data_IF_481546142941
#
_entry.id   IF_481546142941
#
_cell.length_a   1.000
_cell.length_b   1.000
_cell.length_c   1.000
_cell.angle_alpha   90.00
_cell.angle_beta   90.00
_cell.angle_gamma   90.00
#
_symmetry.space_group_name_H-M   'P 1'
#
loop_
_entity.id
_entity.type
_entity.pdbx_description
1 polymer ?
#
# COMPACT_ATOMS: atom_id res chain seq x y z
N UNK A 1 21.87 -27.93 66.93
CA UNK A 1 22.05 -26.39 66.65
C UNK A 1 22.16 -25.90 65.22
N UNK A 2 20.87 -26.46 64.81
CA UNK A 2 20.32 -24.99 64.52
C UNK A 2 20.87 -24.24 63.36
N UNK A 3 19.97 -23.63 62.10
CA UNK A 3 19.26 -24.53 61.01
C UNK A 3 19.32 -23.79 60.05
N UNK A 4 19.46 -24.77 58.83
CA UNK A 4 18.69 -23.79 57.32
C UNK A 4 17.77 -23.26 57.45
N UNK A 5 17.98 -21.91 56.31
CA UNK A 5 17.10 -20.73 56.29
C UNK A 5 16.57 -20.82 54.69
N UNK A 6 15.25 -21.68 54.45
CA UNK A 6 14.39 -21.69 53.75
C UNK A 6 13.75 -20.19 53.04
N UNK A 7 14.41 -19.88 52.11
CA UNK A 7 13.67 -18.89 51.65
C UNK A 7 12.07 -18.97 50.86
N UNK A 8 11.26 -18.91 51.35
CA UNK A 8 9.99 -19.14 50.92
C UNK A 8 9.12 -18.17 50.30
N UNK A 9 8.72 -18.57 48.85
CA UNK A 9 8.07 -17.73 48.07
C UNK A 9 6.89 -17.41 48.58
N UNK A 10 6.35 -16.21 48.62
CA UNK A 10 4.91 -15.15 49.26
C UNK A 10 4.81 -14.90 48.04
N UNK A 11 3.51 -15.29 47.41
CA UNK A 11 3.52 -14.79 46.04
C UNK A 11 1.89 -14.00 47.10
N UNK A 12 2.17 -12.68 46.79
CA UNK A 12 0.60 -11.74 46.85
C UNK A 12 -0.15 -11.74 45.45
N UNK A 13 -1.19 -12.48 45.31
CA UNK A 13 -2.25 -12.29 44.50
C UNK A 13 -2.85 -11.25 45.20
N UNK A 14 -2.94 -9.85 44.24
CA UNK A 14 -3.65 -8.90 43.96
C UNK A 14 -4.42 -9.14 43.35
N UNK A 15 -5.21 -9.71 43.18
CA UNK A 15 -6.88 -9.95 42.47
C UNK A 15 -7.08 -8.08 42.19
N UNK A 16 -6.48 -7.23 41.86
CA UNK A 16 -7.07 -5.83 41.13
C UNK A 16 -7.64 -6.15 39.69
N UNK A 17 -8.58 -6.55 39.71
CA UNK A 17 -9.49 -6.50 38.12
C UNK A 17 -8.98 -4.74 37.96
N UNK A 18 -8.15 -4.94 36.87
CA UNK A 18 -7.87 -3.69 36.30
C UNK A 18 -8.93 -3.65 35.27
N UNK A 19 -9.75 -2.92 34.96
CA UNK A 19 -10.80 -3.06 33.97
C UNK A 19 -9.94 -3.34 32.50
N UNK A 20 -10.38 -3.92 31.94
CA UNK A 20 -9.82 -3.69 30.73
C UNK A 20 -10.54 -2.63 29.70
N UNK A 21 -9.01 -1.90 28.96
CA UNK A 21 -9.86 -1.22 28.15
C UNK A 21 -10.81 -1.04 27.02
N UNK A 22 -11.73 -0.82 27.74
CA UNK A 22 -12.89 -0.78 26.92
C UNK A 22 -13.20 0.83 26.17
N UNK A 23 -12.80 1.79 26.86
CA UNK A 23 -12.32 3.12 25.74
C UNK A 23 -12.09 3.29 24.85
N UNK A 24 -11.54 2.12 23.92
CA UNK A 24 -11.15 2.25 22.41
C UNK A 24 -12.24 2.58 21.29
N UNK A 25 -13.07 1.41 21.94
CA UNK A 25 -14.34 1.33 20.56
C UNK A 25 -14.76 2.89 20.11
N UNK A 26 -15.07 3.44 21.08
CA UNK A 26 -15.86 5.47 20.72
C UNK A 26 -15.40 6.41 20.79
N UNK A 27 -14.11 6.34 19.69
CA UNK A 27 -13.33 7.61 19.54
C UNK A 27 -14.19 7.96 17.94
N UNK A 28 -14.48 8.73 18.13
CA UNK A 28 -15.58 9.43 16.85
C UNK A 28 -14.59 9.74 15.58
N UNK A 29 -13.05 9.86 15.69
CA UNK A 29 -12.19 10.43 14.49
C UNK A 29 -10.92 9.18 14.44
N UNK A 30 -9.93 9.17 13.50
CA UNK A 30 -9.66 8.64 12.85
C UNK A 30 -8.29 8.90 14.17
N UNK A 31 -7.52 7.19 14.56
CA UNK A 31 -6.59 7.59 15.15
C UNK A 31 -5.08 6.52 15.37
N UNK A 32 -4.50 6.82 16.07
CA UNK A 32 -2.54 5.68 15.77
C UNK A 32 -2.67 5.17 17.17
N UNK A 33 -2.00 4.30 17.62
CA UNK A 33 -1.75 3.95 18.94
C UNK A 33 -1.20 2.80 18.53
N UNK A 34 -0.19 2.61 19.81
CA UNK A 34 0.45 1.45 20.19
C UNK A 34 -0.39 0.21 21.16
N UNK A 35 -0.46 -0.50 20.40
CA UNK A 35 -0.71 -2.20 21.37
C UNK A 35 0.15 -2.55 21.92
N UNK A 36 0.90 -2.19 23.02
CA UNK A 36 2.30 -2.75 23.16
C UNK A 36 2.34 -4.06 23.94
N UNK A 37 1.09 -4.95 24.31
CA UNK A 37 0.51 -6.43 24.41
C UNK A 37 0.67 -7.55 23.17
N UNK A 38 0.49 -7.02 21.83
CA UNK A 38 1.16 -7.21 20.84
C UNK A 38 1.45 -6.74 20.36
N UNK A 39 2.85 -5.68 20.44
CA UNK A 39 3.51 -5.06 19.65
C UNK A 39 3.54 -4.70 18.76
N UNK A 40 2.43 -4.09 17.99
CA UNK A 40 2.10 -3.34 17.52
C UNK A 40 1.43 -2.12 16.90
N UNK A 41 1.87 -1.30 16.19
CA UNK A 41 1.14 0.54 15.75
C UNK A 41 -0.06 0.27 14.92
N UNK A 42 -0.71 0.55 15.88
CA UNK A 42 -2.31 0.60 14.97
C UNK A 42 -2.56 1.77 14.42
N UNK A 43 -3.11 1.56 13.37
CA UNK A 43 -3.58 3.51 12.28
C UNK A 43 -5.45 2.86 12.54
N UNK A 44 -6.15 3.28 13.03
CA UNK A 44 -7.61 2.63 12.78
C UNK A 44 -8.59 3.64 12.48
N UNK A 45 -8.81 4.32 11.03
CA UNK A 45 -9.50 5.13 10.49
C UNK A 45 -10.56 5.10 11.30
N UNK A 46 -11.82 6.34 10.77
CA UNK A 46 -13.27 6.54 11.65
C UNK A 46 -14.28 5.76 11.07
N UNK A 47 -15.28 5.25 12.46
CA UNK A 47 -15.79 4.19 11.63
C UNK A 47 -17.08 4.74 10.61
N UNK A 48 -17.15 4.09 10.07
CA UNK A 48 -18.50 4.09 8.64
C UNK A 48 -19.45 3.11 8.85
N UNK A 49 -20.44 2.84 8.52
CA UNK A 49 -21.54 1.43 8.18
C UNK A 49 -21.46 1.78 6.72
N UNK A 50 -21.28 0.18 6.18
CA UNK A 50 -21.06 -0.99 4.92
C UNK A 50 -22.51 -1.48 4.53
N UNK A 51 -23.30 -0.66 4.18
CA UNK A 51 -24.56 -1.31 3.79
C UNK A 51 -24.04 -2.71 2.49
N UNK A 52 -24.98 -3.55 2.55
CA UNK A 52 -25.24 -4.88 1.54
C UNK A 52 -24.78 -4.54 0.21
N UNK A 53 -24.39 -5.33 -0.47
CA UNK A 53 -24.11 -5.09 -2.04
C UNK A 53 -23.77 -3.64 -2.40
N UNK A 54 -23.06 -3.15 -2.02
CA UNK A 54 -22.76 -1.58 -2.14
C UNK A 54 -21.13 -2.09 -2.94
N UNK A 55 -20.83 -1.44 -4.22
CA UNK A 55 -19.60 -1.18 -4.86
C UNK A 55 -19.29 0.35 -4.36
N UNK A 56 -17.76 0.21 -4.50
CA UNK A 56 -17.10 1.69 -3.70
C UNK A 56 -17.20 3.18 -4.08
N UNK A 57 -18.26 2.92 -5.33
CA UNK A 57 -18.28 4.27 -5.70
C UNK A 57 -19.90 4.66 -5.80
N UNK A 58 -20.47 3.51 -4.81
CA UNK A 58 -21.83 3.71 -3.65
C UNK A 58 -21.74 3.92 -2.77
N UNK A 59 -20.61 3.90 -2.46
CA UNK A 59 -20.37 4.19 -0.72
C UNK A 59 -19.45 5.59 -0.44
N UNK A 60 -19.69 6.05 0.81
CA UNK A 60 -19.15 7.24 1.32
C UNK A 60 -17.85 6.38 1.96
N UNK A 61 -16.63 7.21 1.31
CA UNK A 61 -15.48 6.02 1.79
C UNK A 61 -14.64 6.75 2.92
N UNK A 62 -14.44 5.98 3.82
CA UNK A 62 -13.38 6.40 5.27
C UNK A 62 -12.89 8.13 4.80
N UNK A 63 -12.83 8.98 5.97
CA UNK A 63 -12.06 10.39 5.26
C UNK A 63 -10.99 9.93 5.43
N UNK A 64 -10.34 10.69 4.90
CA UNK A 64 -8.76 10.61 4.50
C UNK A 64 -8.36 11.60 5.95
N UNK A 65 -7.34 10.63 6.52
CA UNK A 65 -6.89 11.01 7.99
C UNK A 65 -5.19 11.41 7.82
N UNK A 66 -5.11 12.53 8.41
CA UNK A 66 -3.39 13.13 8.83
C UNK A 66 -3.12 12.68 10.33
N UNK A 67 -2.37 12.06 10.89
CA UNK A 67 -2.54 12.06 12.02
C UNK A 67 -0.36 11.58 12.56
N UNK A 68 -0.44 11.72 13.69
CA UNK A 68 1.01 11.85 14.24
C UNK A 68 1.64 10.62 14.46
N UNK A 69 2.86 10.15 14.06
CA UNK A 69 3.34 9.01 14.97
C UNK A 69 3.57 9.10 16.69
N UNK A 70 2.83 7.97 17.37
CA UNK A 70 2.99 8.43 18.69
C UNK A 70 4.77 7.44 19.05
N UNK A 71 5.56 6.98 18.87
CA UNK A 71 6.79 6.42 19.17
C UNK A 71 7.62 6.35 17.81
N UNK A 72 8.97 7.10 18.06
CA UNK A 72 9.88 6.39 17.22
C UNK A 72 9.96 5.08 17.70
N UNK A 73 10.29 4.81 16.75
CA UNK A 73 11.15 2.60 16.13
C UNK A 73 10.70 2.43 14.54
N UNK A 74 10.62 1.43 14.09
CA UNK A 74 11.21 0.46 13.21
C UNK A 74 8.99 -0.67 12.92
N UNK A 75 8.79 -0.61 11.92
CA UNK A 75 7.89 -1.47 11.01
C UNK A 75 8.41 -2.28 10.26
N UNK A 76 8.33 -3.52 10.57
CA UNK A 76 8.94 -4.50 10.11
C UNK A 76 8.03 -5.59 9.29
N UNK A 77 6.52 -5.38 9.04
CA UNK A 77 5.65 -5.92 8.96
C UNK A 77 4.19 -4.88 8.91
N UNK A 78 3.09 -5.46 7.95
CA UNK A 78 1.78 -4.60 8.12
C UNK A 78 0.52 -5.75 7.47
N UNK A 79 -0.27 -5.77 7.58
CA UNK A 79 -1.48 -6.14 6.79
C UNK A 79 -2.77 -4.76 7.60
N UNK A 80 -3.86 -4.71 6.57
CA UNK A 80 -5.01 -3.99 6.51
C UNK A 80 -6.08 -4.99 6.90
N UNK A 81 -6.79 -4.60 8.20
CA UNK A 81 -8.26 -4.98 7.92
C UNK A 81 -9.57 -4.05 8.09
N UNK A 82 -10.56 -4.74 7.59
CA UNK A 82 -11.49 -4.56 8.50
C UNK A 82 -12.15 -5.48 9.91
N UNK A 83 -12.48 -4.26 10.46
CA UNK A 83 -13.54 -4.62 12.21
C UNK A 83 -15.00 -4.36 12.08
N UNK A 84 -15.12 -4.85 12.79
CA UNK A 84 -16.76 -4.95 13.21
C UNK A 84 -16.88 -3.74 14.45
N UNK A 85 -17.55 -3.14 15.13
CA UNK A 85 -18.23 -1.87 16.42
C UNK A 85 -17.58 -2.91 17.37
N UNK A 86 -17.35 -4.41 17.55
CA UNK A 86 -16.61 -5.06 18.62
C UNK A 86 -15.02 -5.76 18.87
N UNK A 87 -14.77 -5.25 17.59
CA UNK A 87 -13.66 -5.17 17.08
C UNK A 87 -12.76 -6.59 16.15
N UNK A 88 -14.13 -7.72 16.02
CA UNK A 88 -13.94 -8.38 15.18
C UNK A 88 -13.42 -8.09 13.54
N UNK A 89 -12.87 -8.69 13.38
CA UNK A 89 -12.27 -9.38 11.75
C UNK A 89 -13.28 -9.46 10.86
N UNK A 90 -13.52 -8.16 10.03
CA UNK A 90 -14.08 -8.51 8.72
C UNK A 90 -14.00 -9.23 7.26
N UNK A 91 -14.38 -9.73 6.64
CA UNK A 91 -13.75 -10.14 5.27
C UNK A 91 -12.57 -9.35 4.49
N UNK A 92 -11.71 -9.74 4.25
CA UNK A 92 -10.73 -9.38 3.28
C UNK A 92 -10.91 -8.65 2.61
N UNK A 93 -12.54 -8.93 1.63
CA UNK A 93 -13.11 -8.71 0.21
C UNK A 93 -13.41 -7.54 0.28
N UNK A 94 -13.82 -6.79 1.68
CA UNK A 94 -14.29 -5.54 1.96
C UNK A 94 -13.28 -4.38 1.54
N UNK A 95 -11.86 -4.59 1.77
CA UNK A 95 -10.49 -4.14 0.89
C UNK A 95 -10.55 -3.90 -0.40
N UNK A 96 -10.85 -2.23 -0.89
CA UNK A 96 -10.45 -2.23 -2.43
C UNK A 96 -9.07 -1.31 -2.44
N UNK A 97 -8.39 -0.62 -1.63
CA UNK A 97 -7.65 -0.26 -1.27
C UNK A 97 -7.53 0.55 0.08
N UNK A 98 -5.88 0.83 0.62
CA UNK A 98 -5.28 1.71 1.57
C UNK A 98 -4.06 2.13 1.12
N UNK A 99 -3.30 3.39 1.49
CA UNK A 99 -2.29 4.02 1.20
C UNK A 99 -1.99 4.78 2.97
N UNK A 100 -0.66 4.31 3.01
CA UNK A 100 -0.02 5.30 3.97
C UNK A 100 1.10 6.47 3.23
N UNK A 101 1.00 7.24 3.11
CA UNK A 101 1.00 8.35 3.03
C UNK A 101 2.36 8.85 4.05
N UNK A 102 3.84 9.53 3.63
CA UNK A 102 3.93 10.33 4.39
C UNK A 102 4.26 12.00 3.87
N UNK A 103 3.82 12.86 4.41
CA UNK A 103 4.01 13.72 3.17
C UNK A 103 5.24 14.42 3.29
N UNK A 104 5.52 14.53 4.85
CA UNK A 104 6.69 15.79 4.90
C UNK A 104 8.14 15.16 4.26
N UNK A 105 8.17 13.86 3.36
CA UNK A 105 9.38 13.69 2.25
C UNK A 105 9.06 13.25 0.96
N UNK A 106 10.19 13.75 0.18
CA UNK A 106 9.80 12.91 -1.30
C UNK A 106 9.92 11.83 -1.50
N UNK A 107 9.32 11.18 -2.60
CA UNK A 107 9.57 9.70 -3.07
C UNK A 107 10.96 9.59 -3.72
N UNK A 108 10.95 8.55 -3.83
CA UNK A 108 12.89 8.24 -4.26
C UNK A 108 12.49 8.87 -6.11
N UNK A 109 11.93 8.21 -6.58
CA UNK A 109 12.33 8.89 -8.04
C UNK A 109 10.90 9.96 -8.84
N UNK A 110 10.05 10.46 -7.71
CA UNK A 110 9.40 11.21 -8.05
C UNK A 110 9.12 12.72 -7.07
N UNK A 111 9.40 14.05 -7.53
CA UNK A 111 8.91 15.52 -6.49
C UNK A 111 7.45 14.99 -5.64
N UNK A 112 7.09 13.79 -5.61
CA UNK A 112 5.51 13.70 -4.67
C UNK A 112 6.02 13.32 -3.42
N UNK A 113 4.71 13.25 -2.73
CA UNK A 113 4.88 12.64 -1.35
C UNK A 113 5.32 11.54 -1.00
N UNK A 114 6.20 10.73 -0.40
CA UNK A 114 6.40 9.65 -0.53
C UNK A 114 5.50 8.59 0.17
N UNK A 115 5.22 6.98 -0.52
CA UNK A 115 4.48 6.15 -0.14
C UNK A 115 5.24 5.39 0.56
N UNK A 116 4.76 4.87 1.73
CA UNK A 116 5.13 3.91 3.24
C UNK A 116 4.19 3.07 2.81
N UNK A 117 3.27 2.85 2.37
CA UNK A 117 2.26 1.23 1.98
C UNK A 117 1.76 1.42 1.34
N UNK A 118 1.33 0.47 0.36
CA UNK A 118 0.15 0.62 -0.70
C UNK A 118 -0.56 -1.13 -0.13
N UNK A 119 -2.12 -1.17 0.09
CA UNK A 119 -2.17 -2.91 0.10
C UNK A 119 -3.89 -2.42 -0.57
N UNK A 120 -4.33 -3.52 -1.53
CA UNK A 120 -5.61 -4.17 -1.36
C UNK A 120 -6.08 -5.44 -1.27
N UNK A 121 -7.09 -6.05 -0.73
CA UNK A 121 -7.51 -7.31 -0.68
C UNK A 121 -6.57 -8.29 -1.20
N UNK A 122 -6.05 -8.42 -2.34
CA UNK A 122 -5.03 -9.29 -2.91
C UNK A 122 -3.51 -8.88 -2.03
N UNK A 123 -2.83 -8.27 -1.40
CA UNK A 123 -1.93 -7.84 -1.02
C UNK A 123 -1.55 -9.13 0.01
N UNK A 124 -2.75 -9.20 0.97
CA UNK A 124 -2.63 -10.14 2.47
C UNK A 124 -1.34 -9.27 3.27
N UNK A 125 -0.63 -9.83 4.07
CA UNK A 125 0.05 -9.63 5.15
C UNK A 125 1.43 -9.76 4.95
N UNK A 126 2.00 -8.75 4.63
CA UNK A 126 3.84 -8.36 4.28
C UNK A 126 4.63 -8.80 5.44
N UNK A 127 6.03 -9.13 5.51
CA UNK A 127 6.73 -8.94 6.67
C UNK A 127 8.15 -9.02 6.04
N UNK A 128 9.11 -8.37 6.42
CA UNK A 128 10.49 -7.60 6.43
C UNK A 128 10.85 -8.85 7.65
N UNK A 129 12.79 -9.30 6.90
CA UNK A 129 13.14 -10.40 7.62
C UNK A 129 13.70 -9.26 9.20
N UNK A 130 13.09 -8.82 10.07
CA UNK A 130 12.98 -7.93 11.41
C UNK A 130 14.34 -7.61 12.17
N UNK A 131 15.41 -8.87 11.68
CA UNK A 131 16.50 -8.44 12.43
C UNK A 131 17.49 -7.81 11.76
N UNK A 132 17.22 -7.71 10.27
CA UNK A 132 17.87 -7.21 8.79
C UNK A 132 17.42 -5.41 8.61
N UNK A 133 15.97 -5.95 8.55
CA UNK A 133 15.62 -4.72 7.94
C UNK A 133 14.28 -4.24 8.61
N UNK A 134 14.31 -2.88 8.53
CA UNK A 134 12.45 -2.00 9.11
C UNK A 134 12.67 -0.68 8.82
N UNK A 135 11.31 -0.47 8.15
CA UNK A 135 10.85 0.89 8.36
C UNK A 135 11.02 1.96 9.32
N UNK A 136 11.71 3.23 9.25
CA UNK A 136 11.91 3.93 9.95
C UNK A 136 10.72 4.57 10.16
N UNK A 137 10.27 5.15 11.76
CA UNK A 137 9.10 6.00 12.04
C UNK A 137 9.95 7.00 12.88
N UNK A 138 9.68 8.10 12.78
CA UNK A 138 9.55 9.02 13.93
C UNK A 138 8.65 9.40 14.87
N UNK A 139 8.90 10.01 15.94
CA UNK A 139 7.74 10.13 16.80
C UNK A 139 7.28 11.80 16.27
N UNK A 140 6.17 11.79 16.05
CA UNK A 140 5.30 13.19 15.70
C UNK A 140 5.54 13.37 14.28
N UNK A 141 5.78 12.33 13.37
CA UNK A 141 6.43 12.45 12.09
C UNK A 141 4.95 12.36 11.81
N UNK A 142 4.13 13.10 10.42
CA UNK A 142 2.97 12.83 10.58
C UNK A 142 2.48 12.09 9.23
N UNK A 143 1.83 11.11 9.14
CA UNK A 143 1.39 10.28 8.43
C UNK A 143 0.03 10.92 7.66
N UNK A 144 -0.73 10.48 6.16
CA UNK A 144 -2.01 10.20 5.91
C UNK A 144 -2.15 9.11 5.52
N UNK A 145 -3.28 8.79 5.85
CA UNK A 145 -4.24 7.30 5.76
C UNK A 145 -5.45 7.12 4.96
N UNK A 146 -5.17 6.95 3.71
CA UNK A 146 -6.32 6.57 3.32
C UNK A 146 -6.71 5.54 2.23
N UNK A 147 -8.22 5.04 2.82
CA UNK A 147 -8.51 3.64 2.07
C UNK A 147 -9.76 3.90 1.28
N UNK A 148 -10.34 2.93 0.51
CA UNK A 148 -11.42 2.73 -0.27
C UNK A 148 -11.74 1.45 -0.01
N UNK A 149 -13.27 0.81 0.58
CA UNK A 149 -13.73 -0.37 0.97
C UNK A 149 -14.84 -0.73 -0.55
N UNK A 150 -15.24 -1.31 0.00
CA UNK A 150 -16.32 -1.77 -1.12
C UNK A 150 -16.92 -3.12 -0.27
N UNK A 151 -18.44 -3.08 -0.24
CA UNK A 151 -19.41 -4.52 0.15
C UNK A 151 -20.28 -4.96 -0.72
N UNK A 152 -19.50 -6.20 -1.36
CA UNK A 152 -20.52 -6.74 -2.46
C UNK A 152 -20.35 -7.78 -1.72
N UNK A 153 -20.80 -8.25 -0.41
CA UNK A 153 -21.46 -9.38 -0.06
C UNK A 153 -22.66 -8.78 0.70
N UNK A 154 -23.96 -10.06 0.60
CA UNK A 154 -25.06 -9.72 1.15
C UNK A 154 -25.15 -9.23 2.66
N UNK A 155 -24.07 -9.17 3.53
CA UNK A 155 -24.33 -8.63 4.74
C UNK A 155 -24.17 -7.04 4.95
N UNK A 156 -25.25 -7.06 6.35
CA UNK A 156 -24.48 -4.99 6.36
C UNK A 156 -23.41 -5.09 7.94
N UNK A 157 -22.44 -3.82 7.65
CA UNK A 157 -22.05 -3.97 8.89
C UNK A 157 -22.15 -2.50 9.11
N UNK A 158 -22.43 -2.24 10.94
CA UNK A 158 -22.40 -0.80 11.41
C UNK A 158 -21.29 -0.46 11.88
N UNK A 159 -20.66 0.82 11.89
CA UNK A 159 -19.77 1.19 12.43
C UNK A 159 -18.17 0.50 12.58
N UNK A 160 -18.30 0.18 11.48
CA UNK A 160 -17.34 -0.63 10.45
C UNK A 160 -15.79 0.31 10.36
N UNK A 161 -14.65 -0.37 10.76
CA UNK A 161 -13.56 0.47 11.03
C UNK A 161 -12.12 -0.17 9.79
N UNK A 162 -11.38 0.38 9.53
CA UNK A 162 -10.47 -0.13 8.22
C UNK A 162 -9.09 0.34 9.41
N UNK A 163 -8.28 -0.79 9.65
CA UNK A 163 -7.27 -0.84 10.24
C UNK A 163 -6.01 -1.17 9.50
N UNK A 164 -5.20 -0.39 9.54
CA UNK A 164 -3.65 -0.95 9.68
C UNK A 164 -2.92 -1.39 10.28
N UNK A 165 -2.65 -2.64 10.82
CA UNK A 165 -2.05 -3.46 11.64
C UNK A 165 -0.29 -3.41 11.47
N UNK A 166 0.89 -2.49 12.40
CA UNK A 166 1.82 -2.64 11.53
C UNK A 166 2.62 -3.59 12.96
N UNK A 167 3.69 -4.52 12.47
CA UNK A 167 4.51 -5.06 13.97
C UNK A 167 5.08 -4.12 13.70
N UNK A 168 5.77 -3.84 15.12
CA UNK A 168 6.51 -2.51 15.63
C UNK A 168 7.47 -3.01 16.79
N UNK A 169 8.57 -1.94 16.74
CA UNK A 169 9.69 -2.22 17.19
C UNK A 169 9.90 -0.80 17.88
N UNK A 170 9.83 -0.39 19.13
CA UNK A 170 10.66 0.79 19.49
C UNK A 170 11.92 0.47 19.73
N UNK A 171 12.54 2.24 19.04
CA UNK A 171 14.10 2.34 18.86
C UNK A 171 15.41 2.19 19.75
N UNK A 172 14.58 1.50 21.02
CA UNK A 172 15.33 1.05 22.31
C UNK A 172 16.18 -0.42 21.76
N UNK A 173 16.18 -0.71 20.77
CA UNK A 173 17.05 -2.08 20.25
C UNK A 173 17.92 -1.99 19.22
N UNK A 174 18.94 -2.58 19.33
CA UNK A 174 20.15 -3.07 18.53
C UNK A 174 19.49 -3.40 17.38
N UNK A 175 18.27 -3.99 16.91
CA UNK A 175 17.68 -3.96 15.80
C UNK A 175 16.83 -3.22 15.35
N UNK A 176 16.17 -3.27 14.04
CA UNK A 176 17.36 -3.46 12.67
C UNK A 176 18.45 -3.31 12.48
N UNK A 177 19.50 -3.93 11.53
CA UNK A 177 20.67 -3.66 11.10
C UNK A 177 20.27 -2.59 10.16
N UNK A 178 19.33 -2.78 9.31
CA UNK A 178 19.35 -1.67 8.46
C UNK A 178 17.93 -1.05 8.16
N UNK A 179 18.09 0.35 7.96
CA UNK A 179 16.83 1.71 8.42
C UNK A 179 16.47 1.46 6.20
N UNK A 180 15.49 0.88 6.23
CA UNK A 180 15.10 0.61 4.71
C UNK A 180 13.99 1.53 4.80
N UNK A 181 13.79 2.21 3.42
CA UNK A 181 12.64 2.99 2.57
C UNK A 181 12.03 2.22 1.77
N UNK A 182 10.42 1.79 1.81
CA UNK A 182 9.83 1.92 0.79
C UNK A 182 10.13 2.26 -0.66
N UNK A 183 10.02 2.13 -1.77
CA UNK A 183 10.05 3.17 -3.15
C UNK A 183 9.06 2.55 -4.40
N UNK A 184 8.52 3.16 -4.72
CA UNK A 184 7.74 3.12 -6.31
C UNK A 184 8.36 3.70 -7.68
N UNK A 185 8.06 2.47 -8.78
CA UNK A 185 8.29 3.67 -9.62
C UNK A 185 7.13 2.99 -11.07
N UNK A 186 6.42 4.10 -11.04
CA UNK A 186 5.31 3.70 -12.35
C UNK A 186 5.62 4.38 -13.70
N UNK A 187 4.72 3.21 -14.39
CA UNK A 187 4.71 3.40 -15.98
C UNK A 187 3.99 4.72 -16.62
N UNK A 188 2.99 5.10 -15.52
CA UNK A 188 1.85 6.15 -15.84
C UNK A 188 2.46 7.40 -14.85
N UNK A 189 3.49 7.51 -14.08
CA UNK A 189 3.91 8.39 -13.40
C UNK A 189 3.97 10.07 -14.33
N UNK A 190 3.84 11.36 -13.78
CA UNK A 190 4.35 11.40 -12.74
C UNK A 190 2.80 11.93 -11.34
N UNK A 191 1.76 12.14 -12.02
CA UNK A 191 0.55 12.10 -10.80
C UNK A 191 -0.52 12.02 -11.59
N UNK A 192 -1.76 11.04 -11.00
CA UNK A 192 -2.72 10.48 -11.70
C UNK A 192 -3.13 8.92 -11.26
N UNK A 193 -4.12 8.42 -11.82
CA UNK A 193 -4.94 7.28 -12.42
C UNK A 193 -3.31 6.31 -12.60
N UNK A 194 -2.83 5.50 -11.75
CA UNK A 194 -1.68 4.50 -12.22
C UNK A 194 -2.52 3.61 -13.51
N UNK A 195 -3.54 3.09 -13.94
CA UNK A 195 -4.57 2.85 -14.51
C UNK A 195 -4.20 3.20 -16.08
N UNK A 196 -4.55 2.87 -17.23
CA UNK A 196 -4.09 2.75 -18.55
C UNK A 196 -5.73 2.10 -19.23
N UNK A 197 -5.97 2.83 -20.23
CA UNK A 197 -6.56 2.51 -21.26
C UNK A 197 -5.69 0.75 -21.87
N UNK A 198 -5.68 0.12 -21.98
CA UNK A 198 -4.96 -1.12 -22.63
C UNK A 198 -5.35 -0.83 -24.22
N UNK A 199 -4.52 -0.99 -25.36
CA UNK A 199 -4.94 -1.07 -26.80
C UNK A 199 -5.28 -2.28 -26.90
N UNK A 200 -5.38 -3.01 -27.79
CA UNK A 200 -5.87 -4.49 -28.95
C UNK A 200 -4.38 -4.34 -29.14
N UNK A 201 -4.06 -6.30 -29.12
CA UNK A 201 -2.97 -6.46 -29.44
C UNK A 201 -1.88 -6.07 -28.47
N UNK A 202 -0.10 -6.21 -29.20
CA UNK A 202 0.74 -5.95 -28.73
C UNK A 202 0.79 -4.38 -27.53
N UNK A 203 1.40 -4.34 -26.69
CA UNK A 203 1.87 -2.74 -26.34
C UNK A 203 2.97 -2.60 -25.25
N UNK A 204 3.78 -1.77 -25.25
CA UNK A 204 4.75 -1.64 -24.01
C UNK A 204 4.45 -0.20 -24.03
N UNK A 205 4.60 0.17 -22.48
CA UNK A 205 4.80 1.36 -21.98
C UNK A 205 5.92 1.67 -20.77
N UNK A 206 6.71 3.12 -20.86
CA UNK A 206 7.98 3.12 -20.23
C UNK A 206 8.20 4.67 -19.34
N UNK A 207 8.78 4.22 -18.22
CA UNK A 207 8.49 5.89 -17.51
C UNK A 207 10.03 5.72 -17.18
N UNK A 208 10.83 6.29 -16.84
CA UNK A 208 12.36 6.98 -16.71
C UNK A 208 12.76 8.18 -15.58
N UNK A 209 13.34 7.69 -14.59
CA UNK A 209 13.60 8.56 -13.72
C UNK A 209 14.95 8.35 -13.02
N UNK A 210 15.21 9.33 -12.04
CA UNK A 210 16.39 9.36 -10.86
C UNK A 210 15.69 9.10 -9.71
N UNK A 211 16.95 8.67 -8.73
CA UNK A 211 16.58 8.70 -7.15
C UNK A 211 16.89 10.03 -7.12
N UNK A 212 16.43 10.00 -6.12
CA UNK A 212 16.94 11.71 -5.13
C UNK A 212 18.00 11.38 -4.24
N UNK A 213 18.07 10.18 -4.22
CA UNK A 213 19.54 9.69 -3.26
C UNK A 213 20.20 8.38 -3.50
N UNK A 214 21.51 7.94 -3.01
CA UNK A 214 22.40 6.72 -3.76
C UNK A 214 21.72 5.90 -2.49
N UNK A 215 21.56 4.78 -2.79
CA UNK A 215 21.70 3.39 -1.49
C UNK A 215 21.51 2.49 -2.79
N UNK A 216 20.26 1.55 -1.92
CA UNK A 216 20.34 -0.45 -2.52
C UNK A 216 19.35 -0.89 -2.80
N UNK A 217 19.03 -0.87 -3.75
CA UNK A 217 17.72 -1.89 -3.76
C UNK A 217 17.60 -3.36 -3.48
N UNK A 218 17.39 -4.04 -1.94
CA UNK A 218 17.78 -5.06 -1.81
C UNK A 218 16.50 -5.63 -1.72
N UNK A 219 14.91 -5.30 -2.20
CA UNK A 219 14.06 -6.33 -2.63
C UNK A 219 12.93 -5.47 -3.26
N UNK A 220 12.32 -5.87 -4.60
CA UNK A 220 11.63 -5.72 -5.33
C UNK A 220 11.08 -6.51 -5.97
N UNK A 221 9.32 -5.84 -6.33
CA UNK A 221 8.67 -6.73 -7.36
C UNK A 221 7.84 -6.05 -7.85
N UNK A 222 6.61 -6.06 -8.56
CA UNK A 222 6.11 -5.29 -8.99
C UNK A 222 4.22 -5.60 -9.21
N UNK A 223 3.66 -4.94 -9.80
CA UNK A 223 2.08 -5.10 -10.03
C UNK A 223 1.56 -4.98 -11.69
N UNK A 224 1.29 -5.72 -12.31
CA UNK A 224 0.33 -5.28 -13.58
C UNK A 224 -1.03 -6.20 -13.35
N UNK A 225 -2.12 -5.31 -14.55
CA UNK A 225 -3.04 -6.20 -14.82
C UNK A 225 -3.04 -7.63 -15.94
N UNK A 226 -4.08 -8.02 -15.81
CA UNK A 226 -4.07 -9.03 -16.95
C UNK A 226 -3.77 -8.68 -18.56
N UNK A 227 -3.02 -9.54 -19.22
CA UNK A 227 -2.89 -9.33 -20.22
C UNK A 227 -1.28 -8.90 -20.04
N UNK A 228 -1.42 -8.71 -18.92
CA UNK A 228 0.64 -8.67 -18.99
C UNK A 228 1.54 -9.58 -19.18
N UNK A 229 2.90 -9.48 -20.15
CA UNK A 229 3.35 -9.96 -20.47
C UNK A 229 4.63 -10.07 -20.02
N UNK A 230 5.53 -8.91 -19.29
CA UNK A 230 6.72 -8.85 -18.97
C UNK A 230 6.99 -7.08 -18.09
N UNK A 231 7.17 -7.11 -16.99
CA UNK A 231 7.73 -5.98 -16.60
C UNK A 231 9.58 -5.89 -16.22
N UNK A 232 9.82 -4.83 -16.26
CA UNK A 232 11.18 -4.83 -16.53
C UNK A 232 11.71 -3.74 -15.33
N UNK A 233 12.87 -3.60 -14.38
CA UNK A 233 13.05 -2.24 -14.28
C UNK A 233 15.30 -2.36 -14.43
N UNK A 234 15.56 -1.47 -15.04
CA UNK A 234 16.69 -1.40 -15.51
C UNK A 234 17.68 -0.37 -15.50
N UNK A 235 18.65 0.05 -15.35
CA UNK A 235 19.76 0.93 -15.44
C UNK A 235 19.78 1.41 -16.71
N UNK A 236 19.38 2.25 -17.26
CA UNK A 236 19.76 2.93 -18.91
C UNK A 236 20.89 3.73 -19.05
N UNK A 237 21.46 3.69 -17.93
CA UNK A 237 22.81 4.73 -17.84
C UNK A 237 23.58 3.52 -17.97
N UNK A 238 23.95 2.63 -17.62
CA UNK A 238 24.81 0.99 -18.15
C UNK A 238 24.28 -0.29 -18.85
N UNK A 239 23.08 0.00 -19.06
CA UNK A 239 22.65 -0.92 -20.12
C UNK A 239 22.43 -2.27 -19.01
N UNK A 240 22.30 -2.28 -17.35
CA UNK A 240 22.00 -3.55 -16.78
C UNK A 240 20.64 -3.73 -16.66
N UNK A 241 20.50 -4.85 -17.14
CA UNK A 241 18.58 -5.30 -16.05
C UNK A 241 18.55 -5.73 -15.00
N UNK A 242 18.47 -5.13 -13.51
CA UNK A 242 18.16 -5.17 -12.05
C UNK A 242 17.57 -6.26 -12.39
N UNK A 243 15.80 -6.13 -12.86
CA UNK A 243 14.69 -7.13 -12.96
C UNK A 243 13.99 -7.02 -13.81
N UNK A 244 13.57 -8.52 -14.29
CA UNK A 244 12.49 -8.64 -15.03
C UNK A 244 12.20 -9.78 -14.68
N UNK A 245 10.26 -9.29 -15.19
CA UNK A 245 9.54 -10.31 -14.55
C UNK A 245 8.36 -10.91 -15.48
N UNK A 246 7.76 -12.44 -15.72
CA UNK A 246 6.82 -12.81 -16.15
C UNK A 246 5.64 -13.06 -15.29
N UNK A 247 4.45 -12.10 -15.49
CA UNK A 247 3.15 -12.88 -13.97
C UNK A 247 3.31 -14.30 -14.20
N UNK A 248 3.14 -14.63 -12.73
CA UNK A 248 2.20 -15.98 -12.67
C UNK A 248 0.52 -15.95 -13.15
N UNK A 249 0.34 -16.41 -13.73
CA UNK A 249 -1.39 -16.79 -14.24
C UNK A 249 -2.09 -17.63 -14.23
N UNK A 250 -3.20 -17.93 -12.92
CA UNK A 250 -3.73 -18.87 -13.09
C UNK A 250 -4.55 -19.95 -14.43
N UNK A 251 -5.09 -20.94 -14.02
CA UNK A 251 -5.74 -21.88 -15.13
C UNK A 251 -6.71 -20.75 -15.98
N UNK A 252 -7.21 -19.88 -15.93
CA UNK A 252 -8.03 -18.84 -16.78
C UNK A 252 -7.53 -17.64 -17.33
N UNK A 253 -6.09 -17.70 -17.28
CA UNK A 253 -5.28 -16.08 -17.99
C UNK A 253 -5.06 -15.12 -17.01
N UNK A 254 -5.93 -15.52 -15.85
CA UNK A 254 -5.62 -13.98 -15.28
C UNK A 254 -4.68 -13.67 -14.32
N UNK A 255 -3.73 -12.81 -13.84
CA UNK A 255 -2.92 -12.63 -13.43
C UNK A 255 -2.94 -12.81 -11.96
N UNK A 256 -1.99 -13.96 -11.02
CA UNK A 256 -2.27 -14.29 -9.37
C UNK A 256 -1.08 -13.16 -8.71
N UNK A 257 0.02 -13.75 -9.25
CA UNK A 257 1.19 -12.68 -8.56
C UNK A 257 2.40 -12.53 -10.16
N UNK A 258 2.91 -11.38 -9.36
CA UNK A 258 4.22 -10.51 -10.04
C UNK A 258 5.55 -11.64 -9.61
N UNK A 259 6.13 -12.14 -9.85
CA UNK A 259 7.65 -12.69 -8.81
C UNK A 259 8.27 -11.30 -8.62
N UNK A 260 8.51 -11.85 -6.64
CA UNK A 260 9.11 -10.78 -6.25
C UNK A 260 11.05 -11.90 -6.30
N UNK A 261 11.99 -10.36 -6.26
CA UNK A 261 13.17 -10.47 -6.20
C UNK A 261 13.40 -10.07 -4.87
N UNK A 262 14.50 -10.59 -4.54
CA UNK A 262 15.18 -10.55 -2.91
C UNK A 262 16.77 -10.30 -3.71
N UNK A 263 17.29 -9.35 -3.33
CA UNK A 263 18.85 -8.70 -4.02
C UNK A 263 19.66 -9.18 -2.35
N UNK A 264 19.47 -9.36 -1.99
CA UNK A 264 20.67 -9.58 -0.92
C UNK A 264 20.97 -10.75 -0.71
N UNK A 265 21.84 -11.49 0.32
CA UNK A 265 22.63 -12.79 0.29
C UNK A 265 23.54 -12.55 1.31
N UNK A 266 24.34 -13.75 1.42
CA UNK A 266 25.35 -13.41 2.59
C UNK A 266 26.62 -12.68 2.41
N UNK A 267 27.01 -12.36 0.85
CA UNK A 267 27.84 -11.51 0.23
C UNK A 267 27.82 -10.50 -0.41
N UNK A 268 26.32 -10.25 -0.13
CA UNK A 268 26.09 -8.89 -0.96
C UNK A 268 24.99 -8.56 -0.55
N UNK A 269 24.22 -7.05 -0.28
CA UNK A 269 23.68 -6.34 -0.07
C UNK A 269 23.58 -5.64 -0.84
N UNK A 270 22.01 -6.00 -1.61
CA UNK A 270 21.17 -5.28 -3.06
C UNK A 270 22.00 -4.59 -4.04
N UNK A 271 21.59 -4.46 -4.89
CA UNK A 271 21.95 -3.63 -6.18
C UNK A 271 22.27 -2.36 -5.52
N UNK A 272 23.28 -1.50 -6.22
CA UNK A 272 23.49 -0.07 -5.82
C UNK A 272 23.17 0.43 -6.79
N UNK A 273 22.53 1.98 -6.45
CA UNK A 273 21.85 2.74 -7.68
C UNK A 273 22.10 3.97 -7.23
N UNK A 274 22.16 5.22 -8.38
CA UNK A 274 22.86 6.17 -8.13
C UNK A 274 22.10 7.63 -8.70
N UNK A 275 21.97 8.98 -8.26
CA UNK A 275 20.93 9.94 -9.00
C UNK A 275 21.81 10.46 -9.80
N UNK A 276 22.53 10.12 -10.22
CA UNK A 276 23.92 10.47 -12.05
C UNK A 276 22.73 9.05 -12.48
N UNK A 277 22.52 8.56 -12.58
CA UNK A 277 22.29 7.39 -13.67
C UNK A 277 20.64 7.62 -13.48
N UNK A 278 19.99 6.68 -14.85
CA UNK A 278 18.79 6.87 -15.01
C UNK A 278 18.29 5.47 -14.91
N UNK A 279 17.24 4.95 -14.37
CA UNK A 279 16.46 4.04 -14.12
C UNK A 279 14.79 3.87 -14.92
N UNK A 280 15.03 2.78 -15.84
CA UNK A 280 13.95 2.64 -16.69
C UNK A 280 12.78 1.31 -15.86
N UNK A 281 11.03 2.13 -15.25
CA UNK A 281 10.44 0.90 -15.80
C UNK A 281 9.91 0.52 -16.97
N UNK A 282 10.00 -0.61 -17.20
CA UNK A 282 8.99 -0.95 -18.44
C UNK A 282 8.28 -1.88 -18.56
N UNK A 283 7.06 -2.04 -18.97
CA UNK A 283 5.70 -3.27 -19.22
C UNK A 283 5.34 -3.31 -20.68
N UNK A 284 5.31 -4.71 -21.04
CA UNK A 284 4.90 -5.04 -22.39
C UNK A 284 3.47 -5.81 -21.92
N UNK A 285 2.18 -5.96 -22.87
CA UNK A 285 1.32 -6.26 -22.48
C UNK A 285 0.53 -7.28 -24.45
N UNK A 286 -0.51 -8.05 -24.15
CA UNK A 286 -0.92 -8.44 -25.00
C UNK A 286 -2.34 -8.29 -24.99
N UNK A 287 -3.22 -7.83 -25.23
CA UNK A 287 -4.71 -8.13 -25.54
C UNK A 287 -5.05 -8.44 -26.42
N UNK A 288 -6.08 -9.82 -26.79
CA UNK A 288 -6.35 -10.28 -27.60
C UNK A 288 -7.86 -10.10 -27.76
N UNK A 289 -8.38 -9.30 -27.33
CA UNK A 289 -9.78 -9.00 -27.15
C UNK A 289 -10.40 -8.57 -28.31
N UNK A 290 -8.99 -7.82 -29.22
CA UNK A 290 -9.65 -6.85 -30.38
C UNK A 290 -10.18 -5.49 -30.20
N UNK A 291 -10.34 -5.37 -29.29
CA UNK A 291 -10.85 -4.26 -28.56
C UNK A 291 -9.96 -3.56 -27.46
N UNK A 292 -10.28 -1.94 -27.16
CA UNK A 292 -9.45 -1.37 -26.16
C UNK A 292 -10.18 -1.70 -25.01
N UNK A 293 -9.34 -2.10 -23.94
CA UNK A 293 -9.97 -2.49 -21.87
C UNK A 293 -9.62 -1.23 -21.16
N UNK A 294 -10.58 -0.11 -21.08
CA UNK A 294 -10.47 0.97 -20.44
C UNK A 294 -9.89 0.38 -18.92
N UNK A 295 -8.76 1.06 -18.16
CA UNK A 295 -8.34 0.61 -16.97
C UNK A 295 -7.65 -0.48 -17.22
N UNK A 296 -7.33 -1.10 -18.11
CA UNK A 296 -6.86 -2.50 -18.20
C UNK A 296 -5.21 -2.38 -18.07
N UNK A 297 -4.66 -1.39 -18.61
CA UNK A 297 -3.05 -1.58 -18.06
C UNK A 297 -3.19 -1.00 -16.55
N UNK A 298 -1.37 -1.76 -16.11
CA UNK A 298 -1.30 -1.13 -14.80
C UNK A 298 0.22 -1.07 -14.83
N UNK A 299 1.41 -0.79 -14.52
CA UNK A 299 2.67 -0.97 -14.39
C UNK A 299 3.60 -0.35 -13.31
N UNK A 300 3.46 -1.21 -12.18
CA UNK A 300 4.48 -0.41 -10.92
C UNK A 300 5.47 -1.66 -10.54
N UNK A 301 6.70 -0.84 -10.48
CA UNK A 301 7.76 -1.26 -10.01
C UNK A 301 8.13 -0.90 -8.44
N UNK A 302 7.80 -1.83 -7.47
CA UNK A 302 8.33 -0.96 -5.86
C UNK A 302 9.07 -2.03 -5.04
N UNK A 303 9.70 -1.59 -3.72
CA UNK A 303 10.16 -2.41 -3.21
C UNK A 303 11.18 -1.95 -2.45
N UNK A 304 12.16 -2.26 -1.26
CA UNK A 304 12.85 -2.02 -0.66
C UNK A 304 14.08 -1.17 -0.77
N UNK A 305 14.26 -0.39 -0.41
CA UNK A 305 15.95 0.67 -0.60
C UNK A 305 16.17 1.30 0.67
N UNK A 306 17.66 0.49 0.51
CA UNK A 306 18.29 1.26 2.22
C UNK A 306 19.81 2.30 1.65
N UNK A 307 19.28 3.22 2.22
CA UNK A 307 19.73 4.31 2.06
C UNK A 307 21.13 4.24 1.95
N UNK A 308 22.08 5.16 1.56
CA UNK A 308 23.89 4.64 1.86
C UNK A 308 23.83 5.54 3.06
N UNK A 309 24.87 5.03 3.81
CA UNK A 309 25.17 5.63 5.60
C UNK A 309 25.94 7.07 5.14
N UNK A 310 24.57 7.94 6.15
CA UNK A 310 24.83 9.40 6.22
C UNK A 310 24.20 10.05 5.48
N UNK A 311 23.41 9.29 4.48
CA UNK A 311 22.40 9.70 3.46
C UNK A 311 20.84 10.34 4.09
N UNK A 312 20.82 12.19 4.27
CA UNK A 312 19.66 12.41 4.48
C UNK A 312 18.42 12.41 3.68
N UNK A 313 17.85 11.61 3.80
CA UNK A 313 15.93 11.87 3.06
C UNK A 313 15.33 13.29 2.74
N UNK A 314 15.16 13.16 1.26
CA UNK A 314 14.85 14.94 1.17
C UNK A 314 14.07 14.81 1.16
N UNK A 315 13.34 16.20 2.28
CA UNK A 315 12.51 16.62 2.38
C UNK A 315 11.34 16.76 0.76
N UNK A 316 9.89 16.79 0.80
CA UNK A 316 9.15 17.27 0.06
C UNK A 316 8.92 18.63 -0.20
N UNK A 317 8.90 18.82 -1.35
CA UNK A 317 8.89 20.46 -1.69
C UNK A 317 7.36 20.99 -2.20
N UNK A 318 6.45 21.49 -0.94
CA UNK A 318 5.11 22.24 -1.05
C UNK A 318 4.96 23.03 -2.23
N UNK A 319 6.46 23.64 -2.88
CA UNK A 319 5.93 24.92 -4.11
C UNK A 319 5.85 23.93 -5.29
N UNK A 320 6.48 22.68 -5.41
CA UNK A 320 6.16 21.92 -6.71
C UNK A 320 5.29 21.46 -6.74
N UNK A 321 5.04 21.42 -8.62
CA UNK A 321 3.70 21.38 -9.20
C UNK A 321 3.36 19.92 -8.87
N UNK A 322 4.26 19.42 -9.22
CA UNK A 322 3.53 17.63 -9.07
C UNK A 322 3.15 16.88 -7.31
N UNK A 323 3.84 17.59 -6.78
CA UNK A 323 3.86 17.73 -5.26
C UNK A 323 2.35 17.95 -4.88
N UNK A 324 1.85 19.24 -5.62
CA UNK A 324 0.94 19.71 -5.18
C UNK A 324 -0.41 19.09 -6.14
N UNK A 325 0.06 18.47 -7.12
CA UNK A 325 -0.81 17.72 -7.64
C UNK A 325 -1.24 16.55 -7.23
N UNK A 326 0.06 15.92 -6.51
CA UNK A 326 -0.30 14.19 -5.32
C UNK A 326 -1.18 14.88 -4.63
N UNK A 327 -0.88 15.85 -3.77
CA UNK A 327 -1.48 16.37 -2.49
C UNK A 327 -3.16 15.82 -2.85
N UNK A 328 -3.18 16.78 -3.40
CA UNK A 328 -4.72 16.68 -4.05
C UNK A 328 -5.49 15.85 -4.12
N UNK A 329 -4.63 14.46 -5.18
CA UNK A 329 -5.28 13.58 -4.96
C UNK A 329 -5.13 12.77 -4.31
N UNK A 330 -4.28 12.81 -3.37
CA UNK A 330 -4.34 11.50 -2.18
C UNK A 330 -4.74 12.11 -1.15
N UNK A 331 -5.18 13.80 -0.65
CA UNK A 331 -5.94 13.97 -0.22
C UNK A 331 -7.76 14.21 -0.21
N UNK A 332 -8.03 14.14 -1.69
CA UNK A 332 -8.93 13.68 -2.29
C UNK A 332 -9.92 15.00 -2.32
N UNK A 333 -9.15 16.25 -2.35
CA UNK A 333 -9.72 17.80 -2.47
C UNK A 333 -10.13 18.22 -3.92
N UNK A 334 -10.24 17.67 -5.04
CA UNK A 334 -10.46 18.15 -6.33
C UNK A 334 -11.93 18.16 -6.56
N UNK A 335 -12.92 18.63 -6.81
CA UNK A 335 -14.39 19.11 -6.59
C UNK A 335 -14.55 17.55 -7.28
N UNK A 336 -15.92 16.81 -6.63
CA UNK A 336 -16.48 15.83 -7.61
C UNK A 336 -15.56 14.31 -7.45
N UNK A 337 -15.34 14.11 -6.62
CA UNK A 337 -14.55 12.72 -6.04
C UNK A 337 -15.45 11.72 -5.77
N UNK A 338 -16.66 11.77 -6.45
CA UNK A 338 -17.17 10.46 -7.22
C UNK A 338 -16.84 9.79 -8.50
N UNK A 339 -15.70 9.00 -8.38
CA UNK A 339 -15.08 8.89 -10.37
C UNK A 339 -15.71 9.41 -11.01
N UNK A 340 -15.71 10.27 -12.10
CA UNK A 340 -16.25 11.23 -12.98
C UNK A 340 -15.62 10.17 -14.12
N UNK A 341 -16.09 8.69 -14.30
CA UNK A 341 -16.18 8.13 -15.76
C UNK A 341 -17.37 9.23 -16.54
N UNK A 342 -16.76 9.59 -17.65
CA UNK A 342 -17.79 10.64 -18.50
C UNK A 342 -19.14 9.34 -18.92
N UNK A 343 -19.96 9.86 -18.36
CA UNK A 343 -21.26 9.37 -18.70
C UNK A 343 -21.83 10.13 -20.26
N UNK A 344 -21.75 9.19 -21.25
CA UNK A 344 -21.79 9.69 -22.52
C UNK A 344 -23.20 8.45 -22.30
N UNK A 345 -24.46 9.54 -23.02
CA UNK A 345 -25.93 9.29 -22.50
C UNK A 345 -25.78 7.80 -23.85
N UNK A 346 -26.70 6.78 -23.02
CA UNK A 346 -27.35 6.03 -23.95
C UNK A 346 -28.34 6.42 -25.07
N UNK A 347 -28.36 6.63 -25.75
CA UNK A 347 -29.98 6.95 -26.08
C UNK A 347 -30.15 4.91 -26.10
N UNK A 348 -31.13 5.14 -25.76
CA UNK A 348 -32.11 3.58 -25.96
C UNK A 348 -32.50 3.98 -27.46
N UNK A 349 -32.26 3.44 -28.44
CA UNK A 349 -33.47 2.95 -29.21
C UNK A 349 -33.51 1.75 -29.30
N UNK A 350 -34.90 2.00 -28.95
CA UNK A 350 -35.97 0.67 -28.91
C UNK A 350 -35.78 -0.18 -30.18
N UNK A 351 -35.08 -1.26 -30.33
CA UNK A 351 -35.29 -1.82 -31.43
C UNK A 351 -36.51 -3.63 -31.11
N UNK A 352 -37.77 -2.93 -31.41
CA UNK A 352 -39.29 -4.07 -31.44
C UNK A 352 -39.44 -4.44 -32.89
N UNK A 353 -39.04 -5.71 -32.02
CA UNK A 353 -38.93 -7.32 -33.18
C UNK A 353 -40.35 -6.79 -33.76
N UNK A 354 -41.45 -7.53 -34.60
CA UNK A 354 -42.40 -7.86 -35.40
C UNK A 354 -41.99 -8.91 -35.55
N UNK A 355 -42.78 -9.86 -34.95
CA UNK A 355 -43.09 -11.38 -35.67
C UNK A 355 -43.10 -11.09 -37.17
N UNK A 356 -42.37 -12.53 -38.13
CA UNK A 356 -42.89 -12.77 -39.24
C UNK A 356 -44.31 -13.86 -38.83
N UNK A 357 -45.36 -13.52 -40.22
CA UNK A 357 -46.87 -14.31 -40.50
C UNK A 357 -46.78 -14.52 -42.02
N UNK A 358 -46.17 -16.00 -42.41
CA UNK A 358 -46.69 -16.97 -43.60
C UNK A 358 -46.21 -16.23 -44.78
N UNK A 359 -45.67 -17.47 -45.13
CA UNK A 359 -46.38 -18.41 -45.99
C UNK A 359 -45.86 -19.87 -45.84
#
# INVERSE_FOLDING_TARGET
MTPRALLSLLLVVATGDLPATTAAADAPGARIFLDARAGTLVLDLAPMDLPANTPHHGLAQPPVATLEIPETGFIYGFRVQVVDSAGHSLPDELIHHFNLIDPDHRELFLPISRRLLAAGHETGAIRLPRLLFGVPLNRAEHVVASAMVENLTPAEYHRARVRLVMSFTPAKRPWPLFSASPWQMDVAFPVGDKSFTLPPGRSSRLYAGSPAVPGRIVGLGGHMHDYGRVIEFADVTTGEVIYRAAPRVDSTGHIESIPIAMLYGLTRLGVHIVPEHRYRIAVSYDNPTGVPIPDGGMGVVGGLFVPDHGVTWPAADPGDSLYQQDYRHYMRLEEGGGHHMMSMPMKMTAHEHPSHARH
#
